data_IF_862786454704
#
_entry.id   IF_862786454704
#
_cell.length_a   1.000
_cell.length_b   1.000
_cell.length_c   1.000
_cell.angle_alpha   90.00
_cell.angle_beta   90.00
_cell.angle_gamma   90.00
#
_symmetry.space_group_name_H-M   'P 1'
#
loop_
_entity.id
_entity.type
_entity.pdbx_description
1 polymer ?
#
# COMPACT_ATOMS: atom_id res chain seq x y z
N UNK A 1 -8.56 -4.42 4.52
CA UNK A 1 -10.26 -3.76 4.89
C UNK A 1 -10.55 -2.72 3.75
N UNK A 2 -11.64 -2.29 3.25
CA UNK A 2 -11.98 -1.75 2.43
C UNK A 2 -13.13 -1.21 2.82
N UNK A 3 -13.02 0.83 2.70
CA UNK A 3 -14.15 1.40 3.17
C UNK A 3 -14.06 2.76 2.39
N UNK A 4 -15.15 3.76 2.01
CA UNK A 4 -15.27 4.54 1.64
C UNK A 4 -14.26 4.81 0.66
N UNK A 5 -14.14 4.32 -0.41
CA UNK A 5 -12.73 4.59 -1.95
C UNK A 5 -11.41 4.32 -1.24
N UNK A 6 -11.01 3.68 -0.05
CA UNK A 6 -10.16 3.36 0.34
C UNK A 6 -9.68 1.98 1.11
N UNK A 7 -8.76 1.32 0.11
CA UNK A 7 -8.93 -0.06 0.59
C UNK A 7 -7.03 -0.24 1.38
N UNK A 8 -7.27 -0.66 2.12
CA UNK A 8 -5.86 -0.99 3.19
C UNK A 8 -6.07 -2.77 3.69
N UNK A 9 -4.44 -3.00 2.56
CA UNK A 9 -4.43 -4.45 2.88
C UNK A 9 -3.09 -4.32 4.12
N UNK A 10 -2.76 -5.54 4.30
CA UNK A 10 -1.62 -5.90 5.53
C UNK A 10 -1.22 -7.49 4.77
N UNK A 11 0.07 -7.19 4.87
CA UNK A 11 1.31 -8.84 4.35
C UNK A 11 2.26 -8.56 5.34
N UNK A 12 2.46 -9.83 5.55
CA UNK A 12 3.65 -10.52 6.04
C UNK A 12 4.96 -11.13 5.35
N UNK A 13 5.95 -10.51 5.75
CA UNK A 13 6.94 -11.07 4.77
C UNK A 13 8.48 -11.16 5.81
N UNK A 14 9.29 -12.34 5.13
CA UNK A 14 11.09 -12.36 5.19
C UNK A 14 11.55 -11.42 4.64
N UNK A 15 12.17 -10.72 5.19
CA UNK A 15 12.87 -9.53 4.94
C UNK A 15 14.77 -9.43 5.53
N UNK A 16 15.47 -9.97 5.19
CA UNK A 16 16.92 -10.39 5.50
C UNK A 16 16.89 -11.18 7.04
N UNK A 17 15.65 -12.05 6.99
CA UNK A 17 15.95 -13.21 8.11
C UNK A 17 15.23 -12.57 9.23
N UNK A 18 14.26 -11.73 8.84
CA UNK A 18 13.40 -10.62 10.09
C UNK A 18 11.74 -10.85 9.36
N UNK A 19 10.92 -10.66 9.97
CA UNK A 19 9.66 -11.17 9.52
C UNK A 19 9.48 -9.00 9.84
N UNK A 20 8.70 -8.57 8.51
CA UNK A 20 8.34 -6.83 8.40
C UNK A 20 6.74 -7.69 8.26
N UNK A 21 6.04 -6.21 8.46
CA UNK A 21 4.34 -5.60 7.84
C UNK A 21 4.91 -4.96 6.69
N UNK A 22 3.97 -5.35 5.77
CA UNK A 22 4.12 -4.96 4.82
C UNK A 22 2.38 -4.50 4.43
N UNK A 23 2.31 -3.10 4.11
CA UNK A 23 1.02 -2.45 3.98
C UNK A 23 0.79 -1.67 2.91
N UNK A 24 -0.43 -2.19 2.07
CA UNK A 24 -0.82 -1.71 0.90
C UNK A 24 -2.05 -0.94 0.95
N UNK A 25 -1.88 0.61 0.36
CA UNK A 25 -2.95 1.72 0.23
C UNK A 25 -3.02 1.87 -1.02
N UNK A 26 -4.91 2.08 -0.79
CA UNK A 26 -5.32 2.24 -2.27
C UNK A 26 -6.28 3.33 -1.67
N UNK A 27 -5.97 4.58 -2.29
CA UNK A 27 -7.12 5.92 -1.88
C UNK A 27 -7.17 6.61 -3.15
N UNK A 28 -7.70 7.69 -3.52
CA UNK A 28 -8.44 8.80 -4.36
C UNK A 28 -8.80 7.52 -5.65
N UNK A 29 -9.58 6.55 -5.94
CA UNK A 29 -9.89 5.81 -6.50
C UNK A 29 -11.33 6.15 -7.74
N UNK A 30 -10.79 6.61 -9.10
CA UNK A 30 -12.15 6.90 -9.94
C UNK A 30 -11.80 6.13 -10.83
N UNK A 31 -13.33 6.40 -11.93
CA UNK A 31 -12.94 5.42 -13.19
C UNK A 31 -12.06 5.35 -13.57
N UNK A 32 -11.02 6.90 -13.83
CA UNK A 32 -9.86 6.72 -14.41
C UNK A 32 -8.63 7.38 -14.09
N UNK A 33 -8.50 6.75 -12.68
CA UNK A 33 -7.06 6.86 -11.60
C UNK A 33 -7.11 6.33 -10.21
N UNK A 34 -6.25 5.74 -9.70
CA UNK A 34 -5.71 5.36 -8.61
C UNK A 34 -4.96 6.35 -8.11
N UNK A 35 -5.05 6.21 -6.87
CA UNK A 35 -3.29 6.36 -5.27
C UNK A 35 -3.24 4.81 -4.82
N UNK A 36 -1.77 4.48 -5.23
CA UNK A 36 -1.43 3.04 -4.82
C UNK A 36 0.29 3.76 -3.61
N UNK A 37 -0.17 3.42 -2.54
CA UNK A 37 1.26 3.58 -1.60
C UNK A 37 1.31 1.99 -0.90
N UNK A 38 2.72 1.83 -1.16
CA UNK A 38 2.79 0.52 -0.78
C UNK A 38 4.05 1.10 1.06
N UNK A 39 3.96 0.65 2.11
CA UNK A 39 5.37 1.21 3.12
C UNK A 39 5.24 -0.38 4.13
N UNK A 40 6.64 -0.43 4.63
CA UNK A 40 7.83 -1.73 5.37
C UNK A 40 7.09 -0.74 6.95
N UNK A 41 6.91 -1.82 7.58
CA UNK A 41 7.21 -1.94 9.17
C UNK A 41 8.39 -2.83 9.54
N UNK A 42 9.12 -2.30 10.43
CA UNK A 42 9.91 -3.71 11.16
C UNK A 42 10.02 -3.76 12.64
N UNK A 43 8.71 -3.14 13.01
CA UNK A 43 8.45 -2.91 14.75
C UNK A 43 7.33 -3.08 15.38
N UNK A 44 6.28 -4.25 13.98
CA UNK A 44 4.94 -4.31 14.05
C UNK A 44 4.44 -3.43 14.02
N UNK A 45 4.04 -1.87 13.02
CA UNK A 45 3.42 -1.46 12.73
C UNK A 45 3.74 -0.41 13.65
N UNK A 46 4.34 -0.15 14.25
CA UNK A 46 4.69 1.45 15.31
C UNK A 46 4.84 2.50 13.96
N UNK A 47 5.77 2.16 13.04
CA UNK A 47 6.03 3.02 12.11
C UNK A 47 5.97 2.23 10.85
N UNK A 48 6.32 3.13 9.81
CA UNK A 48 5.81 2.88 8.60
C UNK A 48 6.71 3.91 7.51
N UNK A 49 7.60 3.17 7.00
CA UNK A 49 8.53 3.63 5.91
C UNK A 49 8.02 3.39 4.61
N UNK A 50 7.76 4.41 3.86
CA UNK A 50 7.13 4.57 2.47
C UNK A 50 7.99 3.95 1.18
N UNK A 51 8.06 2.75 0.77
CA UNK A 51 8.83 2.26 0.09
C UNK A 51 8.43 2.38 -1.77
N UNK A 52 7.06 2.74 -1.89
CA UNK A 52 6.75 2.93 -3.52
C UNK A 52 5.26 4.01 -2.92
N UNK A 53 5.36 5.07 -3.94
CA UNK A 53 4.47 5.58 -4.22
C UNK A 53 4.05 5.75 -5.84
N UNK A 54 2.64 5.46 -5.76
CA UNK A 54 2.32 5.71 -7.34
C UNK A 54 1.16 6.15 -7.76
N UNK A 55 1.06 6.91 -8.84
CA UNK A 55 -0.82 7.67 -9.60
C UNK A 55 -0.46 7.24 -10.55
N UNK A 56 -1.72 6.15 -10.87
CA UNK A 56 -2.08 5.58 -11.78
C UNK A 56 -3.34 6.13 -12.75
N UNK A 57 -2.94 6.38 -13.90
CA UNK A 57 -4.19 6.69 -14.83
C UNK A 57 -4.74 5.63 -15.82
N UNK A 58 -5.78 5.54 -16.30
CA UNK A 58 -6.18 4.09 -17.73
C UNK A 58 -5.90 4.95 -18.66
N UNK A 59 -5.22 3.72 -19.40
CA UNK A 59 -5.10 4.41 -20.65
C UNK A 59 -5.67 3.74 -21.61
N UNK A 60 -6.28 4.35 -22.48
CA UNK A 60 -7.13 3.88 -23.73
C UNK A 60 -6.91 3.24 -24.67
N UNK A 61 -7.26 2.12 -25.11
CA UNK A 61 -7.29 1.11 -25.61
C UNK A 61 -7.35 1.88 -27.51
#
# INVERSE_FOLDING_TARGET
>A
DARNGRGEFYDQEIYNGRSILVRYLWSDITPNSARFEQSFSVDGGKTWEPNWITTQVRVEK
#
